data_IF_968278315756
#
_entry.id   IF_968278315756
#
_cell.length_a   1.000
_cell.length_b   1.000
_cell.length_c   1.000
_cell.angle_alpha   90.00
_cell.angle_beta   90.00
_cell.angle_gamma   90.00
#
_symmetry.space_group_name_H-M   'P 1'
#
loop_
_entity.id
_entity.type
_entity.pdbx_description
1 polymer ?
#
# COMPACT_ATOMS: atom_id res chain seq x y z
N UNK A 1 17.53 -13.90 8.18
CA UNK A 1 16.43 -13.92 8.27
C UNK A 1 15.88 -13.14 7.25
N UNK A 2 15.71 -13.28 6.29
CA UNK A 2 15.27 -13.15 4.73
C UNK A 2 14.65 -11.57 4.54
N UNK A 3 14.29 -11.18 3.98
CA UNK A 3 13.97 -9.74 3.84
C UNK A 3 12.52 -9.83 3.57
N UNK A 4 11.25 -9.81 4.20
CA UNK A 4 9.91 -9.83 4.46
C UNK A 4 9.59 -8.53 3.46
N UNK A 5 10.15 -8.63 1.85
CA UNK A 5 8.87 -7.50 1.34
C UNK A 5 7.54 -7.85 1.32
N UNK A 6 6.91 -7.25 2.52
CA UNK A 6 5.74 -6.88 1.83
C UNK A 6 5.14 -6.37 0.71
N UNK A 7 5.16 -6.85 -0.48
CA UNK A 7 4.63 -6.19 -1.13
C UNK A 7 2.64 -6.43 -1.81
N UNK A 8 2.17 -5.61 -2.08
CA UNK A 8 0.90 -5.15 -2.34
C UNK A 8 0.15 -5.27 -3.49
N UNK A 9 -0.84 -5.50 -4.57
CA UNK A 9 -0.93 -5.20 -5.41
C UNK A 9 -2.08 -3.93 -5.47
N UNK A 10 -2.36 -2.82 -6.24
CA UNK A 10 -3.97 -2.42 -5.96
C UNK A 10 -4.46 -3.11 -7.00
N UNK A 11 -5.77 -2.90 -6.71
CA UNK A 11 -6.91 -3.98 -7.21
C UNK A 11 -7.72 -2.93 -8.04
N UNK A 12 -7.72 -1.66 -7.28
CA UNK A 12 -8.84 -0.70 -8.15
C UNK A 12 -9.00 0.66 -7.02
N UNK A 13 -9.67 1.72 -7.96
CA UNK A 13 -10.15 3.07 -7.17
C UNK A 13 -11.45 2.95 -6.57
N UNK A 14 -11.99 3.74 -5.57
CA UNK A 14 -12.90 3.44 -5.66
C UNK A 14 -13.47 4.85 -4.59
N UNK A 15 -14.81 5.08 -4.60
CA UNK A 15 -15.63 6.46 -3.82
C UNK A 15 -16.31 6.20 -2.41
N UNK A 16 -16.00 6.14 -1.87
CA UNK A 16 -16.81 6.15 -0.33
C UNK A 16 -18.35 6.71 -0.55
N UNK A 17 -19.07 5.61 -0.55
CA UNK A 17 -20.65 6.30 -0.62
C UNK A 17 -21.06 7.32 0.23
N UNK A 18 -20.35 7.03 1.83
CA UNK A 18 -21.13 8.43 2.74
C UNK A 18 -20.94 9.48 2.90
N UNK A 19 -19.42 9.68 2.08
CA UNK A 19 -18.68 10.81 2.10
C UNK A 19 -18.48 11.60 0.76
N UNK A 20 -17.69 10.92 0.56
CA UNK A 20 -17.65 10.56 -1.34
C UNK A 20 -16.26 10.78 -1.06
N UNK A 21 -15.15 9.92 -0.44
CA UNK A 21 -14.27 10.12 0.23
C UNK A 21 -13.14 8.98 -0.79
N UNK A 22 -12.65 9.60 -1.80
CA UNK A 22 -11.60 8.90 -2.65
C UNK A 22 -10.75 7.76 -1.75
N UNK A 23 -10.63 6.47 -2.61
CA UNK A 23 -10.38 5.13 -1.40
C UNK A 23 -9.30 4.26 -2.43
N UNK A 24 -7.97 3.95 -2.13
CA UNK A 24 -7.42 2.76 -3.31
C UNK A 24 -7.67 1.76 -2.20
N UNK A 25 -8.16 0.33 -3.28
CA UNK A 25 -8.22 -0.85 -2.84
C UNK A 25 -7.25 -1.70 -3.25
N UNK A 26 -6.62 -2.26 -2.34
CA UNK A 26 -5.73 -2.97 -2.55
C UNK A 26 -5.13 -4.63 -1.27
N UNK A 27 -4.26 -4.87 -2.05
CA UNK A 27 -4.26 -6.37 -1.84
C UNK A 27 -2.89 -6.81 -1.32
N UNK A 28 -2.68 -7.27 0.08
CA UNK A 28 -1.28 -8.05 0.05
C UNK A 28 -0.89 -9.11 -0.44
N UNK A 29 0.41 -9.42 -1.08
CA UNK A 29 0.80 -10.34 -1.54
C UNK A 29 1.78 -11.51 -0.92
N UNK A 30 1.11 -11.63 0.80
CA UNK A 30 1.45 -12.25 1.58
C UNK A 30 0.38 -13.04 2.60
N UNK A 31 0.79 -14.28 2.80
CA UNK A 31 -0.59 -14.71 4.23
C UNK A 31 -0.94 -13.53 5.17
N UNK A 32 -2.20 -13.75 5.59
CA UNK A 32 -3.72 -14.25 4.67
C UNK A 32 -3.82 -13.47 3.28
N UNK A 33 -3.12 -12.92 2.52
CA UNK A 33 -3.32 -12.30 1.55
C UNK A 33 -4.88 -11.42 1.69
N UNK A 34 -5.05 -10.64 2.76
CA UNK A 34 -5.96 -9.78 3.44
C UNK A 34 -6.14 -8.45 2.35
N UNK A 35 -7.33 -8.05 1.97
CA UNK A 35 -7.89 -6.89 1.61
C UNK A 35 -7.94 -5.90 2.22
N UNK A 36 -7.32 -4.47 1.83
CA UNK A 36 -7.58 -3.26 2.57
C UNK A 36 -8.01 -2.51 1.94
N UNK A 37 -8.94 -1.41 2.40
CA UNK A 37 -8.96 -0.02 1.33
C UNK A 37 -8.18 1.28 2.61
N UNK A 38 -7.90 2.36 1.95
CA UNK A 38 -6.83 3.37 2.45
C UNK A 38 -7.47 4.76 1.91
N UNK A 39 -7.74 5.87 2.48
CA UNK A 39 -7.91 7.35 1.57
C UNK A 39 -6.42 7.52 0.32
N UNK A 40 -7.22 7.72 -0.33
CA UNK A 40 -5.96 8.45 -1.43
C UNK A 40 -4.99 8.71 -0.98
N UNK A 41 -4.74 9.71 0.03
CA UNK A 41 -3.78 11.31 0.36
C UNK A 41 -3.63 9.72 1.50
N UNK A 42 -3.61 9.03 2.21
CA UNK A 42 -2.83 8.59 2.93
C UNK A 42 -2.41 6.75 2.62
N UNK A 43 -2.74 6.65 1.44
CA UNK A 43 -2.27 5.67 0.68
C UNK A 43 -0.53 6.39 -0.21
N UNK A 44 -0.78 7.89 -0.63
CA UNK A 44 0.39 8.57 -1.18
C UNK A 44 1.06 9.84 -0.31
N UNK A 45 0.59 9.29 1.08
CA UNK A 45 1.94 10.30 1.67
C UNK A 45 2.78 9.81 2.19
N UNK A 46 3.96 10.08 2.54
CA UNK A 46 5.32 10.06 3.00
C UNK A 46 5.73 8.90 4.34
N UNK A 47 6.36 7.93 3.90
CA UNK A 47 6.26 7.90 5.49
C UNK A 47 7.10 8.17 6.68
N UNK A 48 6.61 7.78 7.57
CA UNK A 48 7.09 8.38 9.20
C UNK A 48 7.86 8.36 9.43
N UNK A 49 9.10 8.93 9.23
CA UNK A 49 10.84 8.61 9.47
C UNK A 49 10.46 8.75 11.02
N UNK A 50 9.54 9.21 11.51
CA UNK A 50 10.05 9.39 13.27
C UNK A 50 9.74 7.83 13.63
N UNK A 51 8.41 7.73 13.58
CA UNK A 51 7.99 6.29 13.24
C UNK A 51 9.07 5.05 12.93
N UNK A 52 9.27 5.09 11.86
CA UNK A 52 10.18 4.20 11.13
C UNK A 52 11.60 4.37 10.67
N UNK A 53 12.63 4.86 11.17
CA UNK A 53 13.83 5.75 10.99
C UNK A 53 14.71 4.61 9.83
N UNK A 54 14.58 3.66 9.86
CA UNK A 54 15.63 2.73 9.29
C UNK A 54 14.46 2.64 7.79
N UNK A 55 13.78 2.96 7.36
CA UNK A 55 12.87 2.66 5.95
C UNK A 55 13.43 3.75 5.10
N UNK A 56 13.89 3.09 3.76
CA UNK A 56 14.84 3.32 2.99
C UNK A 56 13.95 4.47 1.98
N UNK A 57 12.70 3.85 1.73
CA UNK A 57 11.62 4.13 1.10
C UNK A 57 11.58 5.86 1.30
N UNK A 58 10.70 6.67 0.44
CA UNK A 58 10.36 8.06 0.46
C UNK A 58 8.58 8.09 1.36
N UNK A 59 8.34 7.38 -0.07
CA UNK A 59 6.45 7.20 0.24
C UNK A 59 5.69 5.84 1.03
N UNK A 60 5.19 5.28 1.30
CA UNK A 60 4.38 4.80 2.26
C UNK A 60 4.05 3.03 1.58
N UNK A 61 3.84 3.86 0.09
CA UNK A 61 3.94 2.90 -0.93
C UNK A 61 4.89 2.88 -1.73
N UNK A 62 5.49 2.18 -2.75
CA UNK A 62 6.51 2.42 -4.19
C UNK A 62 6.33 1.55 -4.57
N UNK A 63 6.06 1.99 -5.95
CA UNK A 63 6.01 1.01 -7.44
C UNK A 63 7.04 0.05 -7.22
N UNK A 64 6.81 -1.40 -7.28
CA UNK A 64 7.99 -2.50 -7.37
C UNK A 64 8.12 -2.51 -9.10
N UNK A 65 9.67 -2.89 -9.16
CA UNK A 65 9.92 -3.22 -10.94
C UNK A 65 9.49 -4.34 -11.21
N UNK A 66 9.47 -5.28 -10.21
CA UNK A 66 9.03 -6.81 -10.15
C UNK A 66 7.32 -6.74 -11.06
N UNK A 67 7.88 -7.17 -12.27
CA UNK A 67 6.27 -8.24 -12.65
C UNK A 67 6.03 -9.23 -11.95
N UNK A 68 5.11 -9.26 -11.24
CA UNK A 68 4.31 -10.51 -10.54
C UNK A 68 3.60 -11.06 -12.01
N UNK A 69 3.90 -11.83 -12.31
CA UNK A 69 3.11 -13.03 -13.15
C UNK A 69 1.55 -13.28 -12.88
N UNK A 70 0.75 -13.02 -13.83
CA UNK A 70 -0.63 -13.81 -13.71
C UNK A 70 0.23 -14.32 -14.20
#
# INVERSE_FOLDING_TARGET
MGRSDCFYRVLNYAINAEDGQKVVVYQALYEPYQLFIRTMDDFFAEVDKKKYPCIKQRYRFEKCKRRIGL
#
